data_IF_131748237392
#
_entry.id   IF_131748237392
#
_cell.length_a   1.000
_cell.length_b   1.000
_cell.length_c   1.000
_cell.angle_alpha   90.00
_cell.angle_beta   90.00
_cell.angle_gamma   90.00
#
_symmetry.space_group_name_H-M   'P 1'
#
loop_
_entity.id
_entity.type
_entity.pdbx_description
1 polymer ?
#
# COMPACT_ATOMS: atom_id res chain seq x y z
N UNK A 1 0.73 14.51 5.02
CA UNK A 1 1.17 14.22 3.76
C UNK A 1 2.03 13.37 3.75
N UNK A 2 1.61 12.54 2.38
CA UNK A 2 2.28 11.33 2.12
C UNK A 2 3.77 12.06 1.09
N UNK A 3 4.95 11.57 1.69
CA UNK A 3 6.27 12.26 1.19
C UNK A 3 6.27 11.53 -0.06
N UNK A 4 7.15 11.81 -0.83
CA UNK A 4 7.36 10.88 -2.17
C UNK A 4 8.61 9.92 -2.00
N UNK A 5 8.58 8.86 -2.30
CA UNK A 5 9.69 8.21 -2.04
C UNK A 5 10.97 7.94 -2.15
N UNK A 6 11.47 8.96 -2.82
CA UNK A 6 13.24 9.40 -3.33
C UNK A 6 13.46 10.56 -1.44
N UNK A 7 12.31 10.96 -1.04
CA UNK A 7 12.52 12.21 0.11
C UNK A 7 12.12 11.28 1.33
N UNK A 8 12.42 10.14 1.80
CA UNK A 8 11.98 9.08 2.82
C UNK A 8 12.88 7.95 2.34
N UNK A 9 14.18 8.28 1.64
CA UNK A 9 14.78 6.59 1.14
C UNK A 9 15.40 6.11 2.38
N UNK A 10 15.81 5.07 2.98
CA UNK A 10 15.77 4.12 3.93
C UNK A 10 15.50 4.31 4.87
N UNK A 11 14.37 5.42 5.75
CA UNK A 11 14.32 5.55 7.11
C UNK A 11 12.71 5.20 7.54
N UNK A 12 12.66 4.84 8.77
CA UNK A 12 11.51 4.49 9.41
C UNK A 12 10.61 5.84 9.34
N UNK A 13 9.46 6.14 9.27
CA UNK A 13 8.41 7.28 9.07
C UNK A 13 7.20 7.05 9.58
N UNK A 14 6.31 7.48 10.11
CA UNK A 14 5.02 7.79 9.80
C UNK A 14 3.96 9.02 9.47
N UNK A 15 2.74 8.79 9.13
CA UNK A 15 2.24 9.95 8.80
C UNK A 15 0.74 9.63 9.65
N UNK A 16 0.07 10.45 10.30
CA UNK A 16 -0.87 10.99 10.79
C UNK A 16 -2.00 11.85 9.87
N UNK A 17 -2.99 11.05 9.90
CA UNK A 17 -4.09 11.89 9.19
C UNK A 17 -5.42 11.81 9.62
N UNK A 18 -6.34 12.66 9.44
CA UNK A 18 -7.97 12.50 10.31
C UNK A 18 -8.88 12.06 9.20
N UNK A 19 -9.61 11.35 9.75
CA UNK A 19 -10.82 10.89 8.66
C UNK A 19 -11.35 11.97 8.13
N UNK A 20 -11.56 12.85 8.63
CA UNK A 20 -12.40 14.39 8.32
C UNK A 20 -11.79 15.35 7.55
N UNK A 21 -12.49 16.48 8.14
CA UNK A 21 -11.96 17.61 8.05
C UNK A 21 -10.51 18.18 9.66
N UNK A 22 -11.21 18.10 10.49
CA UNK A 22 -10.23 17.79 11.88
C UNK A 22 -9.86 16.97 12.69
N UNK A 23 -9.16 17.10 13.52
CA UNK A 23 -8.83 16.30 14.70
C UNK A 23 -9.74 15.43 15.41
N UNK A 24 -10.80 16.43 16.27
CA UNK A 24 -11.73 16.36 16.79
C UNK A 24 -13.11 16.68 15.88
N UNK A 25 -14.02 16.36 16.31
CA UNK A 25 -14.89 16.04 16.17
C UNK A 25 -15.93 17.34 15.73
N UNK A 26 -16.83 17.62 14.79
CA UNK A 26 -17.25 18.83 14.34
C UNK A 26 -18.62 18.68 14.33
N UNK A 27 -19.92 18.86 14.93
CA UNK A 27 -21.41 19.04 14.57
C UNK A 27 -21.80 19.05 13.38
N UNK A 28 -21.08 19.98 12.04
CA UNK A 28 -21.31 20.26 11.09
C UNK A 28 -20.21 19.70 9.70
N UNK A 29 -19.34 18.54 10.31
CA UNK A 29 -18.36 17.70 9.46
C UNK A 29 -19.38 16.83 8.23
N UNK A 30 -19.29 17.07 7.22
CA UNK A 30 -19.49 16.65 5.89
C UNK A 30 -18.68 16.05 4.97
N UNK A 31 -17.21 16.27 5.47
CA UNK A 31 -16.05 16.15 4.70
C UNK A 31 -15.60 15.00 4.95
N UNK A 32 -16.24 13.96 5.10
CA UNK A 32 -15.43 12.15 5.56
C UNK A 32 -14.39 11.83 4.15
N UNK A 33 -13.54 11.40 4.24
CA UNK A 33 -12.68 10.60 3.37
C UNK A 33 -13.20 9.49 3.02
N UNK A 34 -13.20 8.98 1.91
CA UNK A 34 -13.66 7.52 1.29
C UNK A 34 -13.30 6.72 1.61
N UNK A 35 -13.77 5.59 1.58
CA UNK A 35 -12.86 4.09 2.33
C UNK A 35 -11.47 3.64 0.73
N UNK A 36 -11.79 4.27 -0.30
CA UNK A 36 -10.69 4.34 -1.18
C UNK A 36 -9.62 5.15 -0.97
N UNK A 37 -10.00 6.17 -0.20
CA UNK A 37 -8.69 7.36 -0.06
C UNK A 37 -8.16 6.62 1.01
N UNK A 38 -8.39 5.94 1.97
CA UNK A 38 -8.41 5.30 3.06
C UNK A 38 -7.31 4.20 2.77
N UNK A 39 -7.91 3.62 1.59
CA UNK A 39 -7.18 1.81 1.27
C UNK A 39 -6.11 2.54 0.22
N UNK A 40 -6.27 3.77 -0.60
CA UNK A 40 -4.83 3.88 -1.18
C UNK A 40 -4.37 4.73 -0.55
N UNK A 41 -4.24 5.71 0.03
CA UNK A 41 -3.73 6.13 1.41
C UNK A 41 -2.67 4.88 1.98
N UNK A 42 -3.32 4.23 2.59
CA UNK A 42 -2.42 2.51 3.12
C UNK A 42 -1.52 1.99 2.21
N UNK A 43 -1.76 1.46 1.30
CA UNK A 43 -0.69 0.74 0.43
C UNK A 43 0.12 1.68 -0.01
N UNK A 44 -0.35 3.10 -0.34
CA UNK A 44 1.01 4.05 -0.47
C UNK A 44 1.96 4.12 0.64
N UNK A 45 1.44 4.17 1.45
CA UNK A 45 2.48 4.31 2.67
C UNK A 45 3.18 3.19 2.93
N UNK A 46 2.49 2.00 2.80
CA UNK A 46 3.39 0.51 3.15
C UNK A 46 4.39 0.76 2.16
N UNK A 47 4.04 0.74 0.92
CA UNK A 47 4.45 0.62 -0.33
C UNK A 47 6.11 1.71 0.06
N UNK A 48 6.18 2.71 0.67
CA UNK A 48 7.22 3.52 0.97
C UNK A 48 8.01 3.46 2.55
N UNK A 49 7.12 2.17 3.11
CA UNK A 49 7.56 1.94 4.33
C UNK A 49 7.19 2.72 5.13
N UNK A 50 5.86 3.41 5.19
CA UNK A 50 5.56 4.12 6.60
C UNK A 50 4.89 3.41 7.15
N UNK A 51 3.99 3.90 8.54
CA UNK A 51 2.81 3.61 9.36
C UNK A 51 1.90 4.58 8.88
N UNK A 52 0.83 4.10 8.96
CA UNK A 52 -0.31 5.12 8.52
C UNK A 52 -1.36 4.81 10.03
N UNK A 53 -0.92 6.32 10.33
CA UNK A 53 -2.18 6.61 11.97
C UNK A 53 -3.26 7.49 11.30
N UNK A 54 -4.70 6.81 11.49
CA UNK A 54 -5.70 7.34 11.04
C UNK A 54 -6.83 7.57 12.05
N UNK A 55 -6.95 8.69 12.26
CA UNK A 55 -7.46 10.00 13.59
C UNK A 55 -8.73 9.44 13.30
N UNK A 56 -9.82 9.23 13.88
CA UNK A 56 -11.20 9.37 14.09
C UNK A 56 -11.49 9.98 15.59
N UNK A 57 -12.75 11.39 15.44
CA UNK A 57 -12.82 12.03 16.84
C UNK A 57 -14.89 11.53 16.87
N UNK A 58 -14.60 11.05 18.09
CA UNK A 58 -15.78 10.74 18.33
C UNK A 58 -16.68 12.00 19.17
N UNK A 59 -17.74 12.13 18.96
CA UNK A 59 -18.87 12.77 19.34
C UNK A 59 -18.71 13.44 20.78
N UNK A 60 -19.50 14.59 21.49
CA UNK A 60 -19.65 14.56 22.97
C UNK A 60 -19.86 13.27 23.98
N UNK A 61 -20.49 12.46 23.67
CA UNK A 61 -21.33 11.78 24.17
C UNK A 61 -20.48 10.46 24.03
N UNK A 62 -19.09 10.04 23.30
CA UNK A 62 -18.46 9.11 22.63
C UNK A 62 -18.52 8.33 22.01
N UNK A 63 -19.59 8.47 21.23
CA UNK A 63 -19.74 7.67 19.74
C UNK A 63 -18.85 7.96 18.26
N UNK A 64 -18.70 7.43 17.71
CA UNK A 64 -18.20 7.50 16.61
C UNK A 64 -19.04 8.02 15.94
N UNK A 65 -19.19 9.23 14.75
CA UNK A 65 -20.16 9.41 14.08
C UNK A 65 -20.14 8.19 12.20
N UNK A 66 -21.45 8.25 12.27
CA UNK A 66 -21.94 6.94 11.07
C UNK A 66 -20.81 7.08 9.97
N UNK A 67 -20.98 7.93 9.22
CA UNK A 67 -20.23 8.23 8.18
C UNK A 67 -18.46 7.66 8.23
N UNK A 68 -17.86 7.74 9.47
CA UNK A 68 -17.02 8.06 9.96
C UNK A 68 -16.76 6.36 9.91
N UNK A 69 -17.74 5.24 10.78
CA UNK A 69 -18.10 4.43 10.94
C UNK A 69 -18.54 3.13 9.62
N UNK A 70 -19.31 3.42 8.83
CA UNK A 70 -19.58 2.78 7.62
C UNK A 70 -17.87 2.53 7.03
N UNK A 71 -17.49 3.73 6.80
CA UNK A 71 -15.96 4.17 6.26
C UNK A 71 -14.97 2.73 6.52
N UNK A 72 -14.94 3.34 8.13
CA UNK A 72 -14.03 2.13 8.64
C UNK A 72 -14.27 0.77 8.41
N UNK A 73 -15.85 0.12 8.34
CA UNK A 73 -16.06 -1.08 7.98
C UNK A 73 -15.61 -1.49 6.54
N UNK A 74 -15.91 -0.91 5.33
CA UNK A 74 -14.92 -0.77 4.25
C UNK A 74 -13.81 -1.34 4.11
N UNK A 75 -12.85 -0.64 5.01
CA UNK A 75 -11.71 -0.69 5.61
C UNK A 75 -11.51 -1.94 6.16
N UNK A 76 -11.86 -2.17 7.27
CA UNK A 76 -11.70 -3.58 8.05
C UNK A 76 -12.46 -4.56 6.65
N UNK A 77 -13.41 -4.23 6.27
CA UNK A 77 -13.44 -5.19 4.98
C UNK A 77 -12.25 -5.89 3.97
N UNK A 78 -11.71 -4.78 2.99
CA UNK A 78 -10.69 -4.77 2.18
C UNK A 78 -9.36 -5.60 3.08
N UNK A 79 -9.18 -5.15 4.39
CA UNK A 79 -8.28 -5.42 5.36
C UNK A 79 -8.28 -7.10 5.53
N UNK A 80 -9.61 -7.54 5.77
CA UNK A 80 -9.57 -9.16 5.92
C UNK A 80 -8.93 -9.91 4.95
N UNK A 81 -9.35 -9.27 3.81
CA UNK A 81 -8.84 -9.94 2.63
C UNK A 81 -7.36 -9.74 2.39
N UNK A 82 -7.55 -8.08 2.26
CA UNK A 82 -5.79 -8.00 1.60
C UNK A 82 -4.76 -7.99 2.86
N UNK A 83 -4.88 -7.71 4.17
CA UNK A 83 -4.19 -7.65 5.39
C UNK A 83 -2.80 -7.98 5.02
N UNK A 84 -2.64 -9.26 4.56
CA UNK A 84 -1.25 -10.28 4.28
C UNK A 84 -0.07 -8.81 3.37
N UNK A 85 -0.76 -7.95 2.60
CA UNK A 85 0.18 -7.19 1.77
C UNK A 85 0.32 -5.89 2.48
N UNK A 86 0.07 -5.84 3.76
CA UNK A 86 0.06 -4.76 4.61
C UNK A 86 0.94 -5.40 5.95
N UNK A 87 0.23 -6.13 6.72
CA UNK A 87 0.85 -6.45 7.87
C UNK A 87 2.35 -6.75 8.25
N UNK A 88 3.34 -6.49 8.64
CA UNK A 88 5.04 -6.85 9.04
C UNK A 88 5.56 -6.97 6.87
N UNK A 89 5.06 -5.94 6.67
CA UNK A 89 5.78 -6.19 4.88
C UNK A 89 6.98 -5.03 5.27
N UNK A 90 7.27 -4.17 4.09
CA UNK A 90 8.43 -3.64 3.81
C UNK A 90 8.68 -2.92 2.80
N UNK A 91 9.08 -1.40 2.74
CA UNK A 91 9.14 -0.81 1.30
C UNK A 91 9.62 -1.31 -0.06
N UNK A 92 8.79 -1.41 -1.33
CA UNK A 92 9.25 -1.94 -2.33
C UNK A 92 10.02 -0.77 -2.92
N UNK A 93 10.65 -1.24 -3.99
CA UNK A 93 12.21 -0.55 -4.92
C UNK A 93 11.36 -0.25 -6.24
N UNK A 94 9.98 -0.88 -6.56
CA UNK A 94 9.27 -0.71 -7.54
C UNK A 94 8.07 -0.03 -7.29
N UNK A 95 7.61 1.14 -8.60
CA UNK A 95 6.53 1.69 -8.15
C UNK A 95 5.83 1.50 -9.65
N UNK A 96 5.09 0.86 -10.03
CA UNK A 96 3.96 0.74 -11.51
C UNK A 96 3.09 1.46 -11.30
N UNK A 97 3.10 2.30 -12.70
CA UNK A 97 1.91 3.35 -13.24
C UNK A 97 0.46 3.39 -12.43
N UNK A 98 0.13 2.26 -12.39
CA UNK A 98 -1.10 1.60 -12.17
C UNK A 98 -1.62 0.96 -11.21
N UNK A 99 -0.58 1.36 -9.85
CA UNK A 99 -0.85 1.04 -8.46
C UNK A 99 0.59 0.91 -8.04
N UNK A 100 0.47 0.18 -6.51
CA UNK A 100 1.38 0.44 -5.81
C UNK A 100 2.31 -1.28 -5.15
N UNK A 101 3.47 -0.92 -5.44
CA UNK A 101 3.92 -2.74 -4.92
C UNK A 101 4.54 -2.03 -3.29
N UNK A 102 4.35 -3.27 -2.75
CA UNK A 102 4.54 -3.48 -1.26
C UNK A 102 5.50 -5.07 -1.24
N UNK A 103 6.80 -4.67 -0.74
CA UNK A 103 7.58 -5.95 0.02
C UNK A 103 7.34 -6.65 1.03
N UNK A 104 7.68 -7.78 1.18
CA UNK A 104 7.54 -8.88 2.03
C UNK A 104 8.62 -10.12 1.53
N UNK A 105 9.52 -9.80 2.57
CA UNK A 105 10.58 -11.06 3.12
C UNK A 105 10.47 -12.10 3.62
N UNK A 106 10.06 -13.38 2.89
CA UNK A 106 10.18 -15.09 3.73
C UNK A 106 11.61 -15.54 4.04
N UNK A 107 11.62 -16.37 4.65
CA UNK A 107 13.13 -17.07 4.73
C UNK A 107 13.59 -17.34 3.64
N UNK A 108 13.19 -17.75 2.26
CA UNK A 108 13.98 -18.25 1.80
C UNK A 108 13.73 -17.28 0.09
N UNK A 109 12.55 -16.42 0.51
CA UNK A 109 12.15 -15.51 -1.16
C UNK A 109 11.46 -14.56 -0.09
N UNK A 110 11.52 -13.87 -1.37
CA UNK A 110 10.61 -12.44 -0.86
C UNK A 110 9.41 -12.38 -2.54
N UNK A 111 8.45 -11.50 -1.73
CA UNK A 111 7.04 -11.45 -2.54
C UNK A 111 6.88 -10.26 -2.71
N UNK A 112 6.55 -9.76 -3.82
CA UNK A 112 5.35 -8.37 -3.97
C UNK A 112 4.18 -8.08 -3.93
N UNK A 113 3.83 -7.56 -3.59
CA UNK A 113 2.47 -7.43 -3.53
C UNK A 113 1.44 -6.52 -4.35
N UNK A 114 1.08 -6.44 -5.05
CA UNK A 114 1.18 -5.35 -6.39
C UNK A 114 -0.50 -4.87 -5.64
N UNK A 115 -0.60 -3.74 -5.40
CA UNK A 115 -1.99 -3.14 -5.57
C UNK A 115 -2.43 -2.17 -6.43
N UNK A 116 -3.46 -2.62 -6.90
CA UNK A 116 -3.54 -2.33 -8.25
C UNK A 116 -4.78 -1.30 -8.59
N UNK A 117 -4.29 -0.15 -8.77
CA UNK A 117 -5.81 0.73 -8.61
C UNK A 117 -6.45 1.05 -9.58
N UNK A 118 -5.73 0.97 -10.82
CA UNK A 118 -6.33 1.20 -12.18
C UNK A 118 -6.08 -0.11 -12.84
N UNK A 119 -6.92 -0.30 -12.56
CA UNK A 119 -7.42 -2.05 -13.26
C UNK A 119 -7.47 -2.14 -14.93
N UNK A 120 -6.37 -2.52 -15.74
CA UNK A 120 -6.03 -2.52 -16.98
C UNK A 120 -7.27 -2.79 -17.59
N UNK A 121 -8.13 -2.47 -19.00
CA UNK A 121 -8.78 -2.82 -20.17
C UNK A 121 -8.50 -4.13 -20.88
N UNK A 122 -7.37 -3.63 -21.41
CA UNK A 122 -6.20 -5.28 -22.13
C UNK A 122 -6.49 -6.26 -21.50
N UNK A 123 -6.30 -6.19 -20.21
CA UNK A 123 -6.13 -7.58 -19.19
C UNK A 123 -4.70 -7.93 -18.84
N UNK A 124 -3.87 -6.26 -18.77
CA UNK A 124 -2.31 -6.44 -18.80
C UNK A 124 -1.49 -6.28 -17.91
N UNK A 125 -1.13 -6.34 -16.90
CA UNK A 125 -0.41 -5.59 -15.98
C UNK A 125 1.11 -5.41 -16.36
N UNK A 126 1.67 -4.44 -16.93
CA UNK A 126 3.01 -4.26 -16.85
C UNK A 126 3.94 -4.10 -16.27
N UNK A 127 5.05 -3.86 -15.87
CA UNK A 127 5.57 -3.45 -14.90
C UNK A 127 7.55 -3.57 -15.04
N UNK A 128 8.52 -3.12 -14.78
CA UNK A 128 9.68 -3.24 -14.77
C UNK A 128 10.21 -3.94 -13.47
N UNK A 129 11.06 -5.37 -13.80
CA UNK A 129 11.49 -5.97 -12.83
C UNK A 129 12.97 -6.47 -12.98
N UNK A 130 13.80 -6.75 -12.55
CA UNK A 130 15.33 -7.31 -12.62
C UNK A 130 15.05 -8.78 -12.27
N UNK A 131 13.93 -9.39 -11.12
CA UNK A 131 13.62 -10.11 -10.67
C UNK A 131 12.86 -10.93 -11.13
N UNK A 132 13.22 -12.70 -10.73
CA UNK A 132 12.48 -13.32 -11.80
C UNK A 132 11.08 -13.96 -10.78
N UNK A 133 10.28 -14.00 -11.68
CA UNK A 133 8.67 -14.65 -10.54
C UNK A 133 8.42 -15.99 -10.82
N UNK A 134 8.40 -16.53 -9.72
CA UNK A 134 7.79 -17.75 -9.77
C UNK A 134 6.50 -17.83 -9.76
N UNK A 135 5.58 -17.52 -9.26
CA UNK A 135 3.84 -17.88 -9.07
C UNK A 135 3.47 -16.22 -9.00
N UNK A 136 1.64 -15.82 -9.80
CA UNK A 136 1.85 -14.85 -9.81
C UNK A 136 0.04 -15.07 -9.40
N UNK A 137 -1.00 -14.71 -8.30
CA UNK A 137 -1.81 -14.98 -7.97
C UNK A 137 -2.87 -13.81 -7.29
N UNK A 138 -3.80 -13.59 -7.62
CA UNK A 138 -5.00 -12.91 -6.51
C UNK A 138 -4.90 -13.28 -5.21
N UNK A 139 -4.78 -12.43 -4.23
CA UNK A 139 -4.94 -12.18 -2.86
C UNK A 139 -6.11 -12.74 -2.56
N UNK A 140 -7.35 -12.47 -3.20
CA UNK A 140 -8.71 -12.08 -3.03
C UNK A 140 -9.30 -13.61 -2.29
N UNK A 141 -8.72 -14.76 -3.73
CA UNK A 141 -9.52 -15.99 -4.04
C UNK A 141 -8.21 -16.82 -3.80
N UNK A 142 -6.98 -16.91 -4.34
CA UNK A 142 -5.70 -17.69 -4.63
C UNK A 142 -5.99 -17.77 -6.39
N UNK A 143 -7.14 -17.22 -6.86
CA UNK A 143 -7.06 -17.77 -8.54
C UNK A 143 -5.08 -16.92 -8.90
N UNK A 144 -4.61 -18.21 -9.69
CA UNK A 144 -3.49 -18.78 -10.17
C UNK A 144 -3.34 -17.34 -11.85
N UNK A 145 -2.56 -16.50 -11.66
CA UNK A 145 -2.30 -15.46 -12.77
C UNK A 145 -1.29 -16.11 -14.01
N UNK A 146 -1.87 -15.95 -15.25
CA UNK A 146 -0.30 -16.22 -16.37
C UNK A 146 0.59 -14.80 -16.33
N UNK A 147 1.54 -15.25 -16.71
CA UNK A 147 2.57 -14.43 -16.82
C UNK A 147 3.68 -14.48 -17.89
N UNK A 148 4.10 -13.33 -18.51
CA UNK A 148 5.38 -13.63 -19.49
C UNK A 148 6.39 -12.40 -19.15
N UNK A 149 7.72 -13.12 -19.36
CA UNK A 149 9.08 -12.06 -19.14
C UNK A 149 9.20 -11.33 -20.20
N UNK A 150 8.83 -9.75 -20.36
CA UNK A 150 9.29 -9.15 -21.26
C UNK A 150 11.21 -8.37 -21.49
N UNK A 151 11.48 -7.92 -22.08
CA UNK A 151 12.99 -7.31 -21.94
C UNK A 151 13.59 -6.48 -21.03
N UNK A 152 12.41 -6.26 -20.50
CA UNK A 152 12.96 -5.30 -18.91
C UNK A 152 12.36 -5.67 -17.69
N UNK A 153 11.36 -6.52 -17.74
CA UNK A 153 10.27 -6.86 -16.92
C UNK A 153 9.35 -7.96 -17.11
N UNK A 154 7.96 -7.53 -16.68
CA UNK A 154 6.95 -8.98 -16.65
C UNK A 154 6.24 -8.05 -17.07
N UNK A 155 4.98 -8.57 -17.85
CA UNK A 155 3.31 -9.03 -18.19
C UNK A 155 2.97 -9.97 -17.06
N UNK A 156 1.95 -9.29 -16.66
CA UNK A 156 0.99 -10.39 -15.73
C UNK A 156 -0.60 -9.76 -16.19
N UNK A 157 -1.05 -11.54 -16.97
CA UNK A 157 -2.01 -11.19 -17.98
C UNK A 157 -3.22 -11.20 -15.91
N UNK A 158 -4.18 -10.66 -16.33
CA UNK A 158 -5.53 -10.67 -15.36
C UNK A 158 -7.02 -10.55 -16.13
N UNK A 159 -7.92 -11.03 -14.78
CA UNK A 159 -8.94 -10.92 -15.38
C UNK A 159 -9.74 -9.81 -15.79
N UNK A 160 -10.72 -9.87 -16.76
CA UNK A 160 -11.51 -8.34 -17.20
C UNK A 160 -11.81 -7.54 -16.46
N UNK A 161 -12.42 -8.35 -15.03
CA UNK A 161 -13.21 -7.92 -13.95
C UNK A 161 -11.99 -7.57 -12.71
N UNK A 162 -12.17 -6.22 -12.41
CA UNK A 162 -11.23 -6.21 -10.72
C UNK A 162 -12.29 -6.94 -9.68
N UNK A 163 -11.34 -7.70 -9.27
CA UNK A 163 -12.03 -8.55 -7.88
C UNK A 163 -12.40 -7.50 -6.72
N UNK A 164 -11.77 -6.38 -6.68
CA UNK A 164 -11.76 -4.60 -5.73
C UNK A 164 -11.52 -3.91 -6.55
N UNK A 165 -12.30 -3.10 -6.65
CA UNK A 165 -12.62 -1.94 -7.79
C UNK A 165 -11.31 -1.02 -6.93
N UNK A 166 -11.23 -0.30 -6.01
CA UNK A 166 -10.89 0.30 -5.12
C UNK A 166 -9.15 -0.25 -5.34
N UNK A 167 -8.85 -1.25 -4.60
CA UNK A 167 -7.30 -1.74 -4.89
C UNK A 167 -7.22 -3.41 -4.87
N UNK A 168 -7.13 -3.93 -6.02
CA UNK A 168 -6.91 -5.82 -6.33
C UNK A 168 -5.58 -6.02 -5.83
N UNK A 169 -5.25 -6.83 -5.23
CA UNK A 169 -3.78 -7.46 -5.08
C UNK A 169 -3.29 -8.84 -5.51
N UNK A 170 -2.42 -8.49 -5.97
CA UNK A 170 -1.97 -9.47 -6.70
C UNK A 170 -0.43 -10.00 -5.69
N UNK A 171 -0.57 -11.54 -5.63
CA UNK A 171 0.34 -11.32 -4.77
C UNK A 171 1.59 -12.29 -5.69
N UNK A 172 3.10 -11.84 -6.01
CA UNK A 172 3.67 -11.89 -6.33
C UNK A 172 4.90 -12.88 -6.07
N UNK A 173 5.16 -14.18 -5.90
CA UNK A 173 6.19 -14.61 -5.16
C UNK A 173 7.84 -14.61 -6.40
N UNK A 174 8.24 -14.21 -5.93
CA UNK A 174 9.61 -14.40 -6.29
C UNK A 174 10.81 -15.48 -6.23
N UNK A 175 11.43 -16.34 -7.18
CA UNK A 175 12.83 -17.32 -7.27
C UNK A 175 13.34 -16.79 -5.98
N UNK A 176 14.33 -15.43 -5.96
CA UNK A 176 15.22 -15.15 -5.11
C UNK A 176 14.26 -14.50 -3.91
N UNK A 177 15.16 -14.51 -2.74
CA UNK A 177 15.62 -13.64 -1.73
C UNK A 177 15.88 -12.53 -1.50
N UNK A 178 15.12 -11.15 -2.32
CA UNK A 178 16.03 -9.89 -2.60
C UNK A 178 17.13 -9.33 -1.24
N UNK A 179 18.12 -8.93 -1.76
CA UNK A 179 18.99 -7.84 -0.60
C UNK A 179 18.51 -6.70 0.30
N UNK A 180 18.77 -7.14 1.67
CA UNK A 180 17.72 -6.89 2.85
C UNK A 180 18.27 -4.95 2.49
N UNK A 181 17.05 -4.33 2.91
CA UNK A 181 16.77 -2.96 3.00
C UNK A 181 17.83 -2.55 4.01
N UNK A 182 19.12 -2.06 3.85
CA UNK A 182 19.74 -0.92 4.69
C UNK A 182 18.39 0.23 5.74
N UNK A 183 18.25 0.07 6.28
CA UNK A 183 17.42 1.70 7.05
C UNK A 183 18.66 1.89 7.57
N UNK A 184 18.63 3.66 7.63
CA UNK A 184 19.56 4.44 8.03
C UNK A 184 18.47 5.12 9.09
N UNK A 185 19.32 5.24 10.70
CA UNK A 185 18.92 5.66 11.67
C UNK A 185 18.56 6.96 11.47
N UNK A 186 17.01 7.54 12.11
CA UNK A 186 16.91 8.78 11.79
C UNK A 186 17.78 9.95 12.56
N UNK A 187 18.54 9.13 13.49
CA UNK A 187 19.60 10.17 13.83
C UNK A 187 20.96 10.41 13.28
N UNK A 188 21.50 9.51 12.08
CA UNK A 188 22.18 9.73 10.99
C UNK A 188 21.77 10.68 10.11
N UNK A 189 20.72 11.04 9.52
CA UNK A 189 20.29 12.17 8.74
C UNK A 189 20.07 13.72 9.14
N UNK A 190 20.70 13.96 10.60
CA UNK A 190 20.38 14.73 11.19
C UNK A 190 21.37 15.43 12.26
N UNK A 191 21.84 16.18 11.94
CA UNK A 191 22.56 17.13 12.74
C UNK A 191 23.79 17.70 11.77
N UNK A 192 23.25 18.23 10.37
CA UNK A 192 23.81 19.39 9.64
C UNK A 192 23.24 20.93 10.80
N UNK A 193 23.67 21.34 11.96
CA UNK A 193 22.95 22.60 11.90
C UNK A 193 23.61 23.70 10.87
N UNK A 194 22.55 24.57 9.91
CA UNK A 194 22.61 25.80 9.39
C UNK A 194 23.06 26.66 10.43
N UNK A 195 24.04 27.42 10.52
CA UNK A 195 25.12 28.48 11.35
C UNK A 195 24.18 29.69 10.00
N UNK A 196 23.29 30.21 10.33
CA UNK A 196 23.03 31.73 10.05
C UNK A 196 23.81 32.84 9.73
#
# INVERSE_FOLDING_TARGET
>A
RIPHAKDIERVDWETCMNIGSSWGYKSWEKNWKSAETIIRNLNTIAARGGNYLLNVGPDPTGVVPAPALDCLRKVGEWMRVNGEAIYATQRSEIFPPWGECIRKDEKKNSVYYLSVFQWPEDGKLAFDTKYTVKEAMLLADGTKLKFTKTPGGITIQVPTQAPDKIATVVRLELKEKLPAIQLISNTAKAFEIADE
#
